data_IF_211973051662
#
_entry.id   IF_211973051662
#
_cell.length_a   1.000
_cell.length_b   1.000
_cell.length_c   1.000
_cell.angle_alpha   90.00
_cell.angle_beta   90.00
_cell.angle_gamma   90.00
#
_symmetry.space_group_name_H-M   'P 1'
#
loop_
_entity.id
_entity.type
_entity.pdbx_description
1 polymer ?
#
# COMPACT_ATOMS: atom_id res chain seq x y z
N UNK A 1 0.33 30.05 -28.90
CA UNK A 1 0.42 31.58 -28.52
C UNK A 1 1.76 31.17 -27.30
N UNK A 2 2.55 31.99 -26.96
CA UNK A 2 3.57 31.88 -25.84
C UNK A 2 2.43 31.25 -24.52
N UNK A 3 1.59 32.16 -24.41
CA UNK A 3 0.36 31.79 -23.22
C UNK A 3 0.07 30.52 -23.31
N UNK A 4 -0.62 30.08 -24.26
CA UNK A 4 -1.33 29.03 -24.53
C UNK A 4 0.04 27.35 -23.99
N UNK A 5 0.93 27.87 -24.05
CA UNK A 5 2.71 26.70 -24.43
C UNK A 5 2.40 26.99 -22.73
N UNK A 6 2.48 27.88 -22.16
CA UNK A 6 2.40 28.16 -20.54
C UNK A 6 2.00 27.84 -19.59
N UNK A 7 0.51 27.62 -20.55
CA UNK A 7 -0.63 27.24 -19.41
C UNK A 7 -0.91 25.75 -19.60
N UNK A 8 -0.25 25.10 -21.07
CA UNK A 8 0.01 23.79 -21.03
C UNK A 8 0.58 22.63 -19.87
N UNK A 9 2.34 24.27 -19.89
CA UNK A 9 3.27 23.85 -18.92
C UNK A 9 2.84 23.90 -16.98
N UNK A 10 2.03 24.69 -16.82
CA UNK A 10 1.33 24.60 -15.52
C UNK A 10 0.43 23.54 -15.78
N UNK A 11 -0.48 23.27 -16.36
CA UNK A 11 -0.84 21.92 -16.09
C UNK A 11 -0.05 20.73 -15.71
N UNK A 12 1.22 20.34 -16.73
CA UNK A 12 1.77 19.53 -15.96
C UNK A 12 1.91 19.66 -14.42
N UNK A 13 2.53 20.37 -13.83
CA UNK A 13 3.02 21.11 -12.74
C UNK A 13 1.78 20.78 -12.24
N UNK A 14 0.86 21.07 -11.92
CA UNK A 14 -0.43 20.92 -10.89
C UNK A 14 -0.93 19.48 -10.76
N UNK A 15 -0.87 18.64 -11.89
CA UNK A 15 -1.07 17.34 -11.88
C UNK A 15 0.09 16.35 -11.49
N UNK A 16 1.79 16.88 -11.33
CA UNK A 16 2.24 16.39 -10.28
C UNK A 16 2.32 16.47 -9.11
N UNK A 17 1.91 17.85 -8.60
CA UNK A 17 1.67 18.53 -7.31
C UNK A 17 0.12 17.61 -6.42
N UNK A 18 -0.92 17.71 -7.23
CA UNK A 18 -1.70 16.87 -6.91
C UNK A 18 -1.88 15.26 -6.98
N UNK A 19 -1.17 14.71 -7.70
CA UNK A 19 -1.18 13.39 -7.76
C UNK A 19 0.25 13.40 -6.31
N UNK A 20 1.43 13.61 -6.11
CA UNK A 20 1.89 13.95 -4.73
C UNK A 20 1.25 14.14 -3.64
N UNK A 21 0.39 14.86 -3.78
CA UNK A 21 -0.77 15.44 -2.71
C UNK A 21 -1.89 13.79 -2.29
N UNK A 22 -1.82 13.19 -3.17
CA UNK A 22 -3.04 12.37 -3.28
C UNK A 22 -2.58 11.38 -2.16
N UNK A 23 -0.64 11.20 -3.01
CA UNK A 23 0.17 9.69 -2.30
C UNK A 23 0.47 10.65 -0.48
N UNK A 24 0.95 10.94 -0.72
CA UNK A 24 1.23 11.70 0.59
C UNK A 24 -0.50 11.79 1.81
N UNK A 25 -1.30 12.16 0.81
CA UNK A 25 -2.78 11.85 1.87
C UNK A 25 -2.89 10.42 2.06
N UNK A 26 -3.02 9.54 1.66
CA UNK A 26 -2.69 8.36 1.44
C UNK A 26 -1.86 7.57 2.50
N UNK A 27 -0.37 8.19 2.34
CA UNK A 27 0.40 7.31 3.24
C UNK A 27 0.23 8.15 4.78
N UNK A 28 -0.33 9.02 4.91
CA UNK A 28 -0.64 9.59 6.47
C UNK A 28 -2.40 9.03 6.82
N UNK A 29 -2.45 7.41 6.16
CA UNK A 29 -4.00 7.19 6.62
C UNK A 29 -5.04 8.13 6.04
N UNK A 30 -5.17 9.22 5.41
CA UNK A 30 -6.66 10.82 5.00
C UNK A 30 -7.13 9.87 3.88
N UNK A 31 -7.58 8.59 3.99
CA UNK A 31 -8.12 8.37 2.78
C UNK A 31 -9.88 9.12 1.89
N UNK A 32 -9.85 9.82 2.98
CA UNK A 32 -10.96 10.78 2.60
C UNK A 32 -10.02 11.93 2.13
N UNK A 33 -9.10 12.88 2.30
CA UNK A 33 -8.43 14.07 1.74
C UNK A 33 -8.31 13.30 0.58
N UNK A 34 -7.47 11.90 0.20
CA UNK A 34 -7.14 11.28 -1.19
C UNK A 34 -7.91 11.35 -1.60
N UNK A 35 -8.81 11.02 -1.39
CA UNK A 35 -10.43 11.13 -2.55
C UNK A 35 -10.70 12.19 -2.96
N UNK A 36 -10.91 13.85 -1.85
CA UNK A 36 -11.39 14.73 -2.55
C UNK A 36 -10.46 14.88 -3.70
N UNK A 37 -8.91 15.13 -3.32
CA UNK A 37 -7.77 15.38 -3.94
C UNK A 37 -8.07 15.17 -5.73
N UNK A 38 -7.91 13.28 -5.33
CA UNK A 38 -8.32 12.43 -6.39
C UNK A 38 -9.22 12.67 -7.93
N UNK A 39 -10.64 13.06 -6.84
CA UNK A 39 -11.83 12.91 -7.76
C UNK A 39 -11.58 14.47 -8.41
N UNK A 40 -11.35 15.37 -7.84
CA UNK A 40 -10.91 16.90 -8.35
C UNK A 40 -9.53 16.80 -9.84
N UNK A 41 -8.61 16.13 -9.15
CA UNK A 41 -7.99 15.37 -10.33
C UNK A 41 -8.35 14.57 -11.95
N UNK A 42 -9.14 13.63 -11.15
CA UNK A 42 -9.96 13.47 -12.69
C UNK A 42 -10.77 13.89 -13.00
N UNK A 43 -11.18 14.48 -12.52
CA UNK A 43 -12.72 15.35 -13.08
C UNK A 43 -11.68 16.80 -14.10
N UNK A 44 -10.90 17.32 -13.55
CA UNK A 44 -10.13 18.18 -14.61
C UNK A 44 -9.43 17.29 -15.50
N UNK A 45 -8.63 16.22 -15.45
CA UNK A 45 -8.01 15.47 -16.35
C UNK A 45 -9.20 14.74 -17.46
N UNK A 46 -10.52 14.67 -17.11
CA UNK A 46 -11.52 14.31 -17.98
C UNK A 46 -11.66 15.75 -18.62
N UNK A 47 -11.96 16.87 -18.31
CA UNK A 47 -12.37 17.78 -19.39
C UNK A 47 -10.87 18.64 -20.09
N UNK A 48 -9.85 17.74 -19.57
CA UNK A 48 -8.42 18.57 -20.37
C UNK A 48 -8.73 16.95 -21.70
N UNK A 49 -8.84 16.15 -21.70
CA UNK A 49 -9.03 15.24 -22.44
C UNK A 49 -9.84 15.33 -23.31
N UNK A 50 -11.34 15.79 -23.09
CA UNK A 50 -12.45 16.76 -23.78
C UNK A 50 -11.88 18.10 -24.91
N UNK A 51 -11.91 18.19 -23.69
CA UNK A 51 -11.23 19.52 -24.80
C UNK A 51 -9.75 19.68 -25.63
N UNK A 52 -9.19 18.22 -25.82
CA UNK A 52 -8.22 18.38 -26.49
C UNK A 52 -6.81 18.56 -26.17
N UNK A 53 -6.75 19.51 -24.80
CA UNK A 53 -5.43 19.43 -23.86
C UNK A 53 -4.77 18.23 -23.27
N UNK A 54 -5.52 17.33 -23.28
CA UNK A 54 -4.79 15.85 -22.76
C UNK A 54 -5.06 14.25 -23.40
N UNK A 55 -4.89 13.26 -22.76
CA UNK A 55 -4.26 12.14 -23.68
C UNK A 55 -5.20 10.75 -22.88
N UNK A 56 -5.96 10.50 -23.34
CA UNK A 56 -6.89 9.79 -22.74
C UNK A 56 -6.18 8.39 -21.61
N UNK A 57 -4.70 8.46 -21.90
CA UNK A 57 -3.99 7.95 -21.51
C UNK A 57 -4.08 8.05 -19.81
N UNK A 58 -3.86 9.41 -19.38
CA UNK A 58 -3.77 9.93 -18.24
C UNK A 58 -5.36 9.45 -17.53
N UNK A 59 -6.39 9.90 -18.20
CA UNK A 59 -7.46 9.52 -17.78
C UNK A 59 -7.61 8.04 -17.05
N UNK A 60 -7.23 7.23 -18.09
CA UNK A 60 -6.92 5.36 -17.86
C UNK A 60 -6.69 5.15 -16.78
N UNK A 61 -4.92 5.99 -16.48
CA UNK A 61 -3.67 5.66 -15.71
C UNK A 61 -4.46 5.93 -14.11
N UNK A 62 -5.22 6.84 -13.98
CA UNK A 62 -5.60 7.09 -12.85
C UNK A 62 -6.87 6.71 -12.71
N UNK A 63 -7.74 6.03 -13.58
CA UNK A 63 -8.42 5.30 -12.84
C UNK A 63 -8.16 4.22 -12.30
N UNK A 64 -6.89 3.52 -13.35
CA UNK A 64 -6.68 2.23 -13.05
C UNK A 64 -5.88 1.86 -11.60
N UNK A 65 -4.61 3.01 -11.43
CA UNK A 65 -3.33 2.33 -10.69
C UNK A 65 -3.57 3.60 -9.40
N UNK A 66 -4.38 4.51 -9.58
CA UNK A 66 -4.78 5.22 -8.64
C UNK A 66 -6.37 5.25 -7.76
N UNK A 67 -7.20 5.57 -8.84
CA UNK A 67 -8.65 5.51 -8.21
C UNK A 67 -9.07 4.37 -7.17
N UNK A 68 -8.74 3.28 -8.00
CA UNK A 68 -9.24 1.77 -7.30
C UNK A 68 -8.65 1.95 -5.87
N UNK A 69 -7.97 1.96 -5.59
CA UNK A 69 -6.83 2.01 -4.34
C UNK A 69 -7.06 3.18 -3.23
N UNK A 70 -7.63 4.47 -4.04
CA UNK A 70 -7.99 5.74 -3.10
C UNK A 70 -9.78 5.62 -3.16
N UNK A 71 -10.23 5.03 -3.60
CA UNK A 71 -11.61 4.35 -3.42
C UNK A 71 -11.61 3.19 -2.04
N UNK A 72 -11.22 2.31 -2.57
CA UNK A 72 -11.10 1.15 -2.10
C UNK A 72 -10.80 1.26 -0.74
N UNK A 73 -9.40 2.01 0.09
CA UNK A 73 -9.16 2.92 1.47
C UNK A 73 -9.79 4.06 1.54
N UNK A 74 -10.59 4.83 1.24
CA UNK A 74 -11.65 5.52 1.24
C UNK A 74 -13.10 4.93 1.63
N UNK A 75 -13.65 4.03 1.17
CA UNK A 75 -14.27 2.79 1.66
C UNK A 75 -14.19 2.44 2.64
N UNK A 76 -12.01 1.74 3.09
CA UNK A 76 -12.21 0.77 4.24
C UNK A 76 -12.01 1.63 5.47
N UNK A 77 -11.56 3.01 5.17
CA UNK A 77 -11.62 3.87 6.44
C UNK A 77 -12.58 4.88 6.92
N UNK A 78 -13.97 4.67 5.94
CA UNK A 78 -15.30 5.70 6.27
C UNK A 78 -15.98 4.87 7.42
N UNK A 79 -16.28 6.01 7.98
CA UNK A 79 -17.80 5.78 9.08
C UNK A 79 -18.36 4.13 8.56
N UNK A 80 -18.73 2.86 9.46
CA UNK A 80 -18.26 2.93 10.97
C UNK A 80 -16.97 2.90 11.73
N UNK A 81 -15.91 2.71 10.34
CA UNK A 81 -14.80 2.04 10.54
C UNK A 81 -13.94 3.60 11.16
N UNK A 82 -12.61 3.30 11.47
CA UNK A 82 -11.76 4.76 11.48
C UNK A 82 -10.19 4.03 11.22
N UNK A 83 -9.16 4.87 11.17
CA UNK A 83 -7.86 4.40 10.50
C UNK A 83 -7.61 4.62 12.38
N UNK A 84 -6.93 3.58 12.72
CA UNK A 84 -6.40 3.54 14.17
C UNK A 84 -4.74 3.59 14.03
N UNK A 85 -4.36 3.41 13.15
CA UNK A 85 -2.64 3.56 12.59
C UNK A 85 -2.70 3.24 10.99
N UNK A 86 -1.55 4.03 11.23
CA UNK A 86 -0.94 3.76 9.68
C UNK A 86 0.59 3.29 9.94
N UNK A 87 0.88 1.50 9.06
CA UNK A 87 2.12 1.02 9.96
C UNK A 87 3.15 1.66 9.47
N UNK A 88 4.08 1.15 10.28
CA UNK A 88 5.58 2.28 9.60
C UNK A 88 5.50 1.87 7.94
N UNK A 89 6.57 2.91 7.79
CA UNK A 89 7.22 3.23 6.12
C UNK A 89 8.13 1.49 6.21
N UNK A 90 8.92 1.46 7.32
CA UNK A 90 10.47 0.27 7.31
C UNK A 90 9.63 -0.36 8.08
N UNK A 91 10.42 -2.20 7.25
CA UNK A 91 10.08 -3.50 7.74
C UNK A 91 11.22 -4.16 6.58
N UNK A 92 11.84 -4.74 8.11
CA UNK A 92 12.57 -5.82 7.42
C UNK A 92 12.55 -6.59 6.53
N UNK A 93 13.07 -6.94 5.71
CA UNK A 93 12.87 -7.94 4.65
C UNK A 93 13.28 -8.90 3.64
N UNK A 94 13.65 -9.40 3.37
CA UNK A 94 14.26 -11.06 2.95
C UNK A 94 13.51 -11.56 1.63
N UNK A 95 14.59 -11.59 1.06
CA UNK A 95 14.45 -12.83 -0.46
C UNK A 95 14.24 -13.96 0.02
N UNK A 96 13.20 -14.83 -0.37
CA UNK A 96 13.46 -16.90 0.50
C UNK A 96 13.02 -16.85 -1.57
N UNK A 97 14.12 -17.04 -1.70
CA UNK A 97 14.31 -17.57 -3.16
C UNK A 97 13.69 -19.04 -3.61
N UNK A 98 13.42 -19.80 -2.23
CA UNK A 98 13.06 -21.44 -2.04
C UNK A 98 11.93 -21.49 -1.49
N UNK A 99 11.09 -20.44 -1.34
CA UNK A 99 9.37 -20.82 -0.43
C UNK A 99 10.12 -21.58 0.79
N UNK A 100 10.80 -21.49 1.23
CA UNK A 100 10.52 -22.14 2.66
C UNK A 100 10.79 -20.95 3.80
N UNK A 101 10.57 -19.89 3.80
CA UNK A 101 10.17 -18.95 4.92
C UNK A 101 9.40 -19.78 5.98
N UNK A 102 7.73 -20.35 5.48
CA UNK A 102 7.43 -20.65 6.55
C UNK A 102 7.65 -22.00 7.26
N UNK A 103 8.20 -22.47 6.63
CA UNK A 103 9.26 -23.90 7.32
C UNK A 103 10.22 -23.37 8.40
N UNK A 104 10.89 -22.22 7.73
CA UNK A 104 12.24 -21.82 8.34
C UNK A 104 11.66 -20.55 9.76
N UNK A 105 10.06 -20.24 9.83
CA UNK A 105 9.94 -19.78 10.97
C UNK A 105 9.04 -18.15 11.25
N UNK A 106 9.50 -17.98 9.89
CA UNK A 106 9.43 -16.30 9.09
C UNK A 106 8.25 -15.87 10.12
N UNK A 107 7.07 -16.23 9.94
CA UNK A 107 5.73 -16.07 10.65
C UNK A 107 5.83 -15.87 12.16
N UNK A 108 6.50 -16.57 12.80
CA UNK A 108 6.56 -16.82 14.10
C UNK A 108 7.29 -15.44 14.80
N UNK A 109 6.78 -14.80 15.70
CA UNK A 109 6.82 -13.70 16.81
C UNK A 109 8.03 -13.70 17.66
N UNK A 110 8.97 -15.02 17.78
CA UNK A 110 10.15 -15.14 18.49
C UNK A 110 11.23 -15.20 16.98
N UNK A 111 11.06 -14.92 16.29
CA UNK A 111 11.78 -15.51 15.30
C UNK A 111 12.74 -13.65 14.95
N UNK A 112 14.17 -13.82 15.17
CA UNK A 112 15.31 -12.93 14.86
C UNK A 112 15.61 -12.61 13.35
N UNK A 113 14.52 -11.47 13.08
CA UNK A 113 15.06 -10.83 12.22
C UNK A 113 15.93 -9.40 11.72
N UNK A 114 16.94 -9.47 12.98
CA UNK A 114 17.70 -8.40 12.95
C UNK A 114 18.72 -8.75 12.14
N UNK A 115 19.22 -9.62 11.37
CA UNK A 115 20.05 -9.47 10.33
C UNK A 115 19.42 -9.05 8.56
N UNK A 116 18.20 -9.21 8.73
CA UNK A 116 17.31 -8.34 7.53
C UNK A 116 17.46 -7.19 7.18
N UNK A 117 17.54 -6.41 6.10
CA UNK A 117 17.50 -4.87 5.93
C UNK A 117 16.19 -4.56 6.17
N UNK A 118 16.52 -3.35 6.57
CA UNK A 118 15.21 -2.36 6.99
C UNK A 118 14.76 -1.65 5.86
N UNK A 119 14.21 -1.82 5.09
CA UNK A 119 13.25 -1.33 4.17
C UNK A 119 12.44 -0.67 3.80
N UNK A 120 12.41 0.44 3.40
CA UNK A 120 10.73 1.69 3.38
C UNK A 120 10.02 0.33 2.34
N UNK A 121 8.78 0.41 2.40
CA UNK A 121 7.74 0.13 1.53
C UNK A 121 6.88 1.17 0.57
N UNK A 122 5.90 1.97 1.17
CA UNK A 122 5.55 2.94 0.42
C UNK A 122 6.31 4.67 0.07
N UNK A 123 7.15 5.05 1.21
CA UNK A 123 8.10 5.94 1.00
C UNK A 123 8.73 5.87 -0.34
N UNK A 124 9.61 4.92 -0.63
CA UNK A 124 10.68 4.43 -1.70
C UNK A 124 10.54 3.28 -2.17
N UNK A 125 10.61 3.01 -3.44
CA UNK A 125 10.82 1.95 -4.43
C UNK A 125 11.70 1.16 -3.32
N UNK A 126 11.68 -0.39 -3.71
CA UNK A 126 12.90 -1.42 -3.40
C UNK A 126 14.17 -1.18 -4.01
N UNK A 127 14.03 -0.77 -5.43
CA UNK A 127 14.86 -0.45 -6.27
C UNK A 127 15.47 1.29 -5.81
N UNK A 128 14.75 1.97 -5.81
CA UNK A 128 15.83 3.34 -5.32
C UNK A 128 15.94 3.41 -3.87
N UNK A 129 16.46 1.89 -3.09
CA UNK A 129 17.06 1.23 -1.77
C UNK A 129 18.28 0.52 -2.36
N UNK A 130 18.39 0.24 -3.29
CA UNK A 130 19.82 -0.73 -4.07
C UNK A 130 19.30 -2.49 -3.88
N UNK A 131 17.56 -2.41 -3.39
CA UNK A 131 17.36 -3.76 -3.36
C UNK A 131 17.20 -4.59 -4.91
N UNK A 132 17.99 -5.18 -5.41
CA UNK A 132 17.14 -5.37 -6.71
C UNK A 132 15.86 -6.31 -6.96
N UNK A 133 15.49 -6.14 -8.14
CA UNK A 133 14.36 -7.48 -8.46
C UNK A 133 14.41 -8.23 -8.42
N UNK A 134 14.22 -9.45 -7.84
CA UNK A 134 14.86 -11.01 -7.90
C UNK A 134 13.65 -12.21 -8.79
N UNK A 135 12.53 -11.27 -8.47
CA UNK A 135 11.09 -12.02 -9.20
C UNK A 135 11.06 -13.29 -8.19
N UNK A 136 10.62 -13.19 -7.05
CA UNK A 136 11.24 -14.23 -5.74
C UNK A 136 10.24 -14.04 -4.98
N UNK A 137 9.74 -14.89 -4.09
CA UNK A 137 9.17 -14.75 -2.56
C UNK A 137 10.19 -13.87 -2.16
N UNK A 138 9.07 -12.69 -1.13
CA UNK A 138 9.88 -12.00 -0.36
C UNK A 138 8.63 -12.09 0.87
N UNK A 139 9.61 -11.90 2.39
CA UNK A 139 9.09 -11.48 3.68
C UNK A 139 9.78 -10.33 4.53
N UNK A 140 8.19 -9.66 4.33
CA UNK A 140 8.18 -8.46 5.21
C UNK A 140 7.81 -8.86 6.79
N UNK A 141 8.33 -8.11 7.72
CA UNK A 141 8.31 -7.91 9.15
C UNK A 141 8.55 -6.47 9.60
N UNK A 142 7.39 -6.64 10.63
CA UNK A 142 7.65 -5.44 11.35
C UNK A 142 6.61 -5.19 12.92
N UNK A 143 7.14 -4.52 13.35
CA UNK A 143 6.23 -4.26 14.66
C UNK A 143 5.08 -3.36 14.64
N UNK A 144 4.39 -3.58 15.44
CA UNK A 144 2.66 -2.22 15.69
C UNK A 144 2.48 -2.32 16.96
N UNK A 145 2.28 -1.43 17.48
CA UNK A 145 1.09 -1.11 19.12
C UNK A 145 -0.27 -0.86 18.66
N UNK A 146 -0.89 -2.04 19.31
CA UNK A 146 -2.33 -2.11 20.04
C UNK A 146 -2.49 -1.17 20.68
N UNK A 147 -3.69 -0.48 20.31
CA UNK A 147 -4.43 0.10 21.65
C UNK A 147 -5.17 -1.17 22.07
N UNK A 148 -5.96 -0.80 23.58
CA UNK A 148 -6.27 -1.83 24.93
C UNK A 148 -7.69 -2.02 24.12
N UNK A 149 -7.71 -3.41 23.19
CA UNK A 149 -8.64 -4.25 22.71
C UNK A 149 -10.21 -3.04 22.63
N UNK A 150 -10.01 -2.40 21.22
CA UNK A 150 -11.41 -1.85 20.82
C UNK A 150 -11.70 -2.13 19.63
N UNK A 151 -13.42 -3.07 20.09
CA UNK A 151 -14.25 -3.70 19.00
C UNK A 151 -13.01 -4.21 18.02
N UNK A 152 -13.61 -4.16 16.72
CA UNK A 152 -12.87 -5.54 15.56
C UNK A 152 -11.85 -4.92 14.74
N UNK A 153 -10.44 -5.46 14.76
CA UNK A 153 -9.09 -4.62 13.90
C UNK A 153 -9.30 -5.51 12.92
N UNK A 154 -8.74 -5.07 11.99
CA UNK A 154 -8.06 -5.21 10.41
C UNK A 154 -6.86 -4.66 9.73
N UNK A 155 -6.29 -5.47 9.41
CA UNK A 155 -4.91 -4.71 8.70
C UNK A 155 -5.78 -4.52 7.01
N UNK A 156 -5.53 -3.44 6.53
CA UNK A 156 -5.89 -3.21 4.86
C UNK A 156 -4.82 -2.70 4.36
N UNK A 157 -4.61 -3.77 3.53
CA UNK A 157 -3.48 -3.47 2.39
C UNK A 157 -3.85 -2.78 1.52
N UNK A 158 -3.50 -1.54 1.40
CA UNK A 158 -3.71 -0.59 0.20
C UNK A 158 -3.32 -1.15 -1.33
N UNK A 159 -1.80 -1.28 -1.63
CA UNK A 159 -1.54 -2.73 -2.45
C UNK A 159 -0.16 -3.13 -2.43
N UNK A 160 0.28 -4.43 -2.57
CA UNK A 160 0.63 -5.72 -2.61
C UNK A 160 0.98 -5.62 -4.22
N UNK A 161 2.06 -5.73 -4.54
CA UNK A 161 2.79 -6.42 -5.83
C UNK A 161 3.57 -7.58 -5.82
N UNK A 162 2.58 -8.73 -5.47
CA UNK A 162 2.91 -10.18 -5.46
C UNK A 162 1.28 -10.66 -4.79
N UNK A 163 1.23 -11.81 -4.73
CA UNK A 163 0.61 -12.57 -3.70
C UNK A 163 0.96 -12.68 -2.09
N UNK A 164 -0.03 -11.98 -1.28
CA UNK A 164 -0.02 -11.93 -0.03
C UNK A 164 -0.50 -12.41 0.70
N UNK A 165 0.37 -13.41 1.65
CA UNK A 165 0.06 -14.09 3.18
C UNK A 165 0.42 -13.77 4.06
N UNK A 166 -0.61 -12.89 4.75
CA UNK A 166 -0.36 -11.91 6.14
C UNK A 166 -0.06 -13.28 6.74
N UNK A 167 0.34 -13.07 8.48
CA UNK A 167 0.97 -13.46 9.60
C UNK A 167 0.82 -12.53 10.88
N UNK A 168 0.07 -12.61 11.77
CA UNK A 168 0.22 -11.63 12.69
C UNK A 168 0.85 -12.41 14.22
N UNK A 169 1.37 -12.40 15.26
CA UNK A 169 1.82 -13.21 15.94
C UNK A 169 2.15 -14.90 15.68
N UNK A 170 2.11 -14.72 14.35
CA UNK A 170 2.49 -16.25 14.41
C UNK A 170 1.63 -16.70 13.55
N UNK A 171 0.36 -16.32 13.80
CA UNK A 171 -0.87 -17.16 13.01
C UNK A 171 -1.21 -16.22 11.61
N UNK A 172 -1.73 -17.54 10.99
CA UNK A 172 -2.02 -16.66 9.61
C UNK A 172 -3.07 -16.11 9.41
N UNK A 173 -3.76 -15.08 9.63
CA UNK A 173 -4.90 -14.35 9.14
C UNK A 173 -5.70 -13.73 8.25
N UNK A 174 -4.95 -14.24 6.64
CA UNK A 174 -5.96 -14.28 5.81
C UNK A 174 -4.70 -13.73 4.51
N UNK A 175 -5.16 -13.87 3.40
CA UNK A 175 -4.18 -13.76 1.76
C UNK A 175 -4.94 -12.44 0.88
N UNK A 176 -3.87 -11.89 0.11
CA UNK A 176 -4.85 -11.06 -1.11
C UNK A 176 -5.39 -12.25 -1.74
N UNK A 177 -6.41 -11.59 -2.12
CA UNK A 177 -7.23 -12.74 -3.43
C UNK A 177 -6.69 -12.31 -4.87
N UNK A 178 -6.12 -11.28 -5.10
CA UNK A 178 -5.51 -10.71 -6.08
C UNK A 178 -4.35 -10.02 -6.11
N UNK A 179 -3.11 -10.33 -6.95
CA UNK A 179 -1.93 -9.46 -7.13
C UNK A 179 -2.82 -7.58 -7.37
N UNK A 180 -1.97 -6.55 -7.02
CA UNK A 180 -2.15 -5.61 -6.72
C UNK A 180 -3.56 -5.11 -6.67
N UNK A 181 -4.52 -5.66 -5.90
CA UNK A 181 -5.78 -5.17 -5.32
C UNK A 181 -5.56 -4.93 -4.05
N UNK A 182 -6.38 -3.75 -3.71
CA UNK A 182 -6.29 -3.42 -1.75
C UNK A 182 -7.29 -4.95 -1.67
N UNK A 183 -6.94 -5.38 -0.21
CA UNK A 183 -7.56 -6.30 0.47
C UNK A 183 -7.43 -6.10 2.04
N UNK A 184 -8.42 -6.26 2.59
CA UNK A 184 -8.37 -6.36 4.25
C UNK A 184 -8.10 -7.92 4.70
N UNK A 185 -8.01 -7.57 5.88
CA UNK A 185 -7.74 -8.83 6.86
C UNK A 185 -8.08 -8.82 7.89
N UNK A 186 -9.27 -9.84 8.99
CA UNK A 186 -9.72 -9.50 10.64
C UNK A 186 -8.32 -9.99 11.15
N UNK A 187 -7.73 -9.21 11.71
CA UNK A 187 -6.69 -9.65 12.88
C UNK A 187 -6.91 -9.78 14.44
N UNK A 188 -8.35 -9.93 14.50
CA UNK A 188 -8.93 -9.76 16.20
C UNK A 188 -8.61 -10.65 17.16
N UNK A 189 -8.24 -12.09 16.57
CA UNK A 189 -8.15 -13.07 16.72
C UNK A 189 -6.70 -13.28 17.05
N UNK A 190 -5.41 -12.67 16.49
CA UNK A 190 -4.20 -13.01 16.69
C UNK A 190 -3.68 -11.77 17.29
N UNK A 191 -4.56 -10.66 17.90
CA UNK A 191 -3.63 -9.11 18.56
C UNK A 191 -3.78 -9.66 19.69
N UNK A 192 -2.61 -8.99 20.57
CA UNK A 192 -2.71 -8.56 21.95
C UNK A 192 -2.76 -7.47 22.03
N UNK A 193 -3.06 -7.11 23.34
CA UNK A 193 -2.80 -5.23 23.92
C UNK A 193 -1.27 -5.45 23.81
N UNK A 194 -0.89 -4.09 23.12
CA UNK A 194 0.73 -3.59 23.28
C UNK A 194 1.34 -4.10 22.20
N UNK A 195 3.03 -4.52 21.65
CA UNK A 195 3.27 -4.99 20.78
C UNK A 195 2.40 -5.79 20.14
N UNK A 196 2.89 -6.14 18.76
CA UNK A 196 1.97 -7.07 17.74
C UNK A 196 3.43 -7.51 16.70
N UNK A 197 3.52 -8.70 16.46
CA UNK A 197 4.36 -8.33 15.27
C UNK A 197 3.40 -8.86 14.13
N UNK A 198 4.11 -7.96 12.86
CA UNK A 198 3.02 -8.70 11.57
C UNK A 198 4.28 -9.03 10.33
N UNK A 199 4.03 -10.37 9.36
CA UNK A 199 4.88 -10.58 8.87
C UNK A 199 4.14 -11.02 7.65
N UNK A 200 4.63 -10.69 6.35
CA UNK A 200 3.88 -10.58 5.49
C UNK A 200 5.20 -11.61 4.19
N UNK A 201 4.50 -12.91 3.71
CA UNK A 201 4.93 -13.40 2.59
C UNK A 201 4.61 -12.44 1.24
N UNK A 202 5.17 -12.23 0.44
CA UNK A 202 4.71 -11.50 -0.97
C UNK A 202 5.33 -12.81 -1.89
N UNK A 203 4.68 -13.59 -2.79
CA UNK A 203 4.77 -14.48 -3.79
C UNK A 203 5.05 -13.29 -5.28
N UNK A 204 6.01 -12.78 -5.55
CA UNK A 204 6.55 -12.14 -6.71
C UNK A 204 7.10 -12.74 -7.79
N UNK A 205 7.36 -14.00 -8.06
CA UNK A 205 7.67 -14.81 -8.82
C UNK A 205 7.08 -15.16 -10.06
N UNK A 206 5.91 -14.33 -10.03
CA UNK A 206 5.29 -13.89 -11.16
C UNK A 206 4.69 -12.35 -11.48
N UNK A 207 5.60 -11.71 -12.52
CA UNK A 207 5.55 -10.18 -13.20
C UNK A 207 4.10 -10.28 -13.23
N UNK A 208 4.00 -8.90 -12.50
CA UNK A 208 2.62 -8.07 -12.57
C UNK A 208 2.65 -6.91 -13.29
N UNK A 209 1.87 -5.57 -13.57
CA UNK A 209 2.19 -5.23 -14.95
C UNK A 209 3.29 -3.70 -14.30
N UNK A 210 3.73 -3.62 -13.25
CA UNK A 210 4.54 -2.60 -13.10
C UNK A 210 5.84 -2.83 -12.89
N UNK A 211 6.35 -4.52 -12.29
CA UNK A 211 7.53 -4.89 -12.18
C UNK A 211 8.22 -4.07 -10.69
N UNK A 212 7.71 -3.67 -9.43
CA UNK A 212 8.16 -3.00 -8.49
C UNK A 212 8.49 -4.27 -7.15
N UNK A 213 6.76 -5.22 -7.21
CA UNK A 213 7.25 -5.96 -6.22
C UNK A 213 6.85 -5.74 -4.90
N UNK A 214 6.19 -6.39 -4.25
CA UNK A 214 6.32 -6.32 -2.82
C UNK A 214 5.51 -5.17 -1.83
N UNK A 215 5.44 -4.69 -0.80
CA UNK A 215 4.06 -3.65 -0.08
C UNK A 215 4.67 -2.51 -1.10
N UNK A 216 3.93 -1.91 -1.73
CA UNK A 216 4.56 -0.48 -2.67
C UNK A 216 3.11 0.23 -1.53
N UNK A 217 2.20 0.03 -1.09
CA UNK A 217 1.76 1.61 -0.47
C UNK A 217 0.85 0.96 1.15
N UNK A 218 1.02 2.68 1.53
CA UNK A 218 0.32 1.88 2.98
C UNK A 218 -0.63 0.89 3.46
N UNK A 219 -0.07 0.46 4.54
CA UNK A 219 -0.98 -0.54 5.62
C UNK A 219 -1.79 0.06 6.33
N UNK A 220 -3.11 -0.18 6.87
CA UNK A 220 -3.48 0.22 7.98
C UNK A 220 -3.91 -0.75 8.97
N UNK A 221 -3.98 -0.24 10.11
CA UNK A 221 -4.69 -0.68 10.95
C UNK A 221 -5.94 0.14 10.96
N UNK A 222 -6.90 -0.85 10.79
CA UNK A 222 -8.52 0.14 10.98
C UNK A 222 -9.21 -0.77 12.12
N UNK A 223 -10.14 0.32 12.48
CA UNK A 223 -11.25 -0.54 13.70
C UNK A 223 -12.23 0.03 13.50
N UNK A 224 -13.10 -1.18 13.19
CA UNK A 224 -14.70 -1.00 13.20
C UNK A 224 -15.08 -0.99 14.45
N UNK A 225 -15.82 -0.16 15.20
CA UNK A 225 -17.20 -0.12 16.04
C UNK A 225 -18.02 -0.17 15.74
#
# INVERSE_FOLDING_TARGET
TYAARVDMAREGLRNAEEFIAVRSAMNRGDFQAAKRIYDRLLERSQRNQQSGMGNHYTVGYLKRFVGRHVDAGATATAAPNRVAQVLPDRWHLAYDDEDQGVKKGYGRPDFDDGVWPLVATYGKTLDGQGMPDRQTVMWYRTTFDMPKKMGSMSLFFTEVDGDATVYVNGREVGASEKKRLPFSVNISRAVRDGENVVSVRVDHSNITELFLGGIIRPVLLVETR
#
